data_IF_359214604774
#
_entry.id   IF_359214604774
#
_cell.length_a   1.000
_cell.length_b   1.000
_cell.length_c   1.000
_cell.angle_alpha   90.00
_cell.angle_beta   90.00
_cell.angle_gamma   90.00
#
_symmetry.space_group_name_H-M   'P 1'
#
loop_
_entity.id
_entity.type
_entity.pdbx_description
1 polymer ?
#
# COMPACT_ATOMS: atom_id res chain seq x y z
N UNK A 1 -1.85 -8.84 15.52
CA UNK A 1 -2.91 -9.80 14.37
C UNK A 1 -3.60 -10.73 14.67
N UNK A 2 -3.68 -11.55 15.74
CA UNK A 2 -4.58 -12.98 16.35
C UNK A 2 -5.91 -12.23 16.30
N UNK A 3 -6.65 -11.11 16.90
CA UNK A 3 -7.86 -10.22 16.88
C UNK A 3 -8.20 -9.32 15.30
N UNK A 4 -7.41 -9.23 15.02
CA UNK A 4 -7.43 -8.88 13.64
C UNK A 4 -8.43 -9.42 12.58
N UNK A 5 -7.19 -10.93 12.87
CA UNK A 5 -7.59 -11.95 11.67
C UNK A 5 -8.99 -12.36 12.32
N UNK A 6 -9.19 -12.54 13.69
CA UNK A 6 -10.82 -12.83 14.18
C UNK A 6 -12.39 -12.00 13.57
N UNK A 7 -12.10 -10.64 13.70
CA UNK A 7 -12.47 -9.55 13.52
C UNK A 7 -12.79 -9.97 11.87
N UNK A 8 -12.29 -10.03 11.18
CA UNK A 8 -12.60 -10.51 9.27
C UNK A 8 -12.85 -11.58 9.39
N UNK A 9 -12.54 -12.48 10.33
CA UNK A 9 -13.48 -14.10 10.11
C UNK A 9 -14.62 -13.68 10.22
N UNK A 10 -15.02 -12.74 11.53
CA UNK A 10 -16.30 -12.62 11.99
C UNK A 10 -17.25 -11.73 10.77
N UNK A 11 -17.01 -10.68 10.62
CA UNK A 11 -17.09 -10.20 9.36
C UNK A 11 -17.97 -10.72 7.65
N UNK A 12 -16.50 -11.63 7.26
CA UNK A 12 -16.98 -12.49 6.20
C UNK A 12 -18.32 -13.83 6.72
N UNK A 13 -18.04 -14.24 8.02
CA UNK A 13 -19.42 -15.08 8.15
C UNK A 13 -20.43 -14.53 8.79
N UNK A 14 -20.74 -13.18 8.35
CA UNK A 14 -21.92 -12.77 8.70
C UNK A 14 -21.91 -12.08 9.88
N UNK A 15 -21.36 -12.17 11.05
CA UNK A 15 -21.47 -11.49 11.93
C UNK A 15 -21.10 -10.54 12.62
N UNK A 16 -21.31 -8.86 11.87
CA UNK A 16 -21.22 -8.22 11.76
C UNK A 16 -20.90 -7.79 12.92
N UNK A 17 -22.80 -7.41 13.82
CA UNK A 17 -22.30 -6.78 15.29
C UNK A 17 -21.29 -7.33 16.40
N UNK A 18 -21.00 -8.87 16.38
CA UNK A 18 -19.57 -9.33 16.86
C UNK A 18 -18.29 -8.58 16.74
N UNK A 19 -18.33 -8.68 15.05
CA UNK A 19 -16.60 -7.84 14.76
C UNK A 19 -16.44 -6.31 14.91
N UNK A 20 -17.93 -5.43 15.03
CA UNK A 20 -18.01 -4.73 15.41
C UNK A 20 -17.58 -4.37 16.87
N UNK A 21 -17.87 -4.68 17.66
CA UNK A 21 -18.09 -4.87 19.46
C UNK A 21 -16.43 -5.10 19.68
N UNK A 22 -16.04 -5.94 18.84
CA UNK A 22 -14.40 -6.60 18.68
C UNK A 22 -13.35 -5.41 18.07
N UNK A 23 -13.57 -4.91 17.42
CA UNK A 23 -13.18 -3.23 17.16
C UNK A 23 -13.34 -2.33 17.91
N UNK A 24 -14.64 -2.22 18.52
CA UNK A 24 -14.22 -1.13 19.77
C UNK A 24 -13.88 -1.89 20.89
N UNK A 25 -13.26 -2.83 21.74
CA UNK A 25 -12.33 -3.03 22.48
C UNK A 25 -11.45 -2.75 22.10
N UNK A 26 -10.62 -3.05 20.87
CA UNK A 26 -9.28 -3.15 20.40
C UNK A 26 -8.95 -1.88 19.55
N UNK A 27 -9.27 -0.89 19.43
CA UNK A 27 -9.12 0.45 18.66
C UNK A 27 -7.78 0.85 18.84
N UNK A 28 -7.21 0.57 19.91
CA UNK A 28 -5.53 0.86 20.41
C UNK A 28 -4.79 0.25 19.58
N UNK A 29 -5.05 -1.17 19.04
CA UNK A 29 -4.44 -1.89 18.01
C UNK A 29 -4.49 -1.30 16.74
N UNK A 30 -3.54 -0.83 16.13
CA UNK A 30 -2.90 -1.01 14.87
C UNK A 30 -3.94 -1.33 13.81
N UNK A 31 -3.60 -2.74 13.66
CA UNK A 31 -3.90 -3.84 12.68
C UNK A 31 -5.91 -3.68 13.03
N UNK A 32 -6.36 -4.00 13.64
CA UNK A 32 -7.72 -4.06 14.15
C UNK A 32 -8.37 -2.42 13.61
N UNK A 33 -7.76 -1.65 14.01
CA UNK A 33 -8.17 -0.42 13.89
C UNK A 33 -8.14 -0.51 11.80
N UNK A 34 -7.21 -1.13 11.10
CA UNK A 34 -7.02 -0.74 9.66
C UNK A 34 -8.43 -2.33 9.32
N UNK A 35 -8.32 -3.23 9.97
CA UNK A 35 -9.29 -3.86 9.62
C UNK A 35 -10.53 -3.59 9.72
N UNK A 36 -10.97 -2.54 10.80
CA UNK A 36 -12.59 -2.09 11.02
C UNK A 36 -12.57 -1.36 9.22
N UNK A 37 -11.50 -0.58 8.62
CA UNK A 37 -11.48 0.45 7.67
C UNK A 37 -11.82 -0.61 6.76
N UNK A 38 -11.37 -1.73 6.40
CA UNK A 38 -11.22 -1.86 5.17
C UNK A 38 -12.99 -3.13 5.28
N UNK A 39 -13.50 -3.62 6.38
CA UNK A 39 -14.81 -4.19 5.97
C UNK A 39 -15.63 -3.49 6.40
N UNK A 40 -15.56 -1.66 6.51
CA UNK A 40 -16.24 -0.92 6.18
C UNK A 40 -16.38 -0.40 4.78
N UNK A 41 -14.97 0.15 4.10
CA UNK A 41 -14.72 -0.14 2.81
C UNK A 41 -15.55 -1.41 2.39
N UNK A 42 -15.47 -2.40 2.18
CA UNK A 42 -15.97 -3.49 1.38
C UNK A 42 -17.66 -3.30 1.76
N UNK A 43 -18.18 -2.91 2.94
CA UNK A 43 -19.29 -2.89 3.54
C UNK A 43 -20.53 -1.87 2.45
N UNK A 44 -19.23 -0.58 2.24
CA UNK A 44 -19.66 0.48 1.64
C UNK A 44 -20.03 0.46 0.36
N UNK A 45 -18.90 -0.70 -0.68
CA UNK A 45 -18.75 -0.79 -1.66
C UNK A 45 -19.59 -1.39 -2.26
N UNK A 46 -20.67 -2.43 -1.27
CA UNK A 46 -21.47 -3.43 -1.78
C UNK A 46 -22.86 -2.68 -1.54
N UNK A 47 -23.05 -2.08 -0.33
CA UNK A 47 -24.00 -1.85 -0.27
C UNK A 47 -24.60 -0.34 -1.16
N UNK A 48 -23.52 0.59 -1.53
CA UNK A 48 -23.26 1.97 -2.15
C UNK A 48 -24.53 2.75 -1.42
N UNK A 49 -24.79 2.56 -0.51
CA UNK A 49 -25.45 3.55 0.15
C UNK A 49 -25.13 4.76 0.99
N UNK A 50 -25.63 6.10 0.07
CA UNK A 50 -25.03 7.24 0.52
C UNK A 50 -24.56 7.28 1.84
N UNK A 51 -25.48 7.26 2.83
CA UNK A 51 -24.93 7.14 4.73
C UNK A 51 -24.17 6.35 4.88
N UNK A 52 -23.42 5.03 4.35
CA UNK A 52 -22.51 4.40 4.69
C UNK A 52 -21.08 4.85 3.83
N UNK A 53 -21.25 5.07 2.73
CA UNK A 53 -20.39 5.81 2.17
C UNK A 53 -19.65 7.27 3.15
N UNK A 54 -20.41 7.65 3.58
CA UNK A 54 -20.36 9.24 4.07
C UNK A 54 -19.44 8.91 5.68
N UNK A 55 -20.09 7.77 6.41
CA UNK A 55 -19.89 7.18 7.52
C UNK A 55 -18.51 6.57 7.06
N UNK A 56 -18.17 5.34 6.35
CA UNK A 56 -16.95 4.94 6.05
C UNK A 56 -15.87 6.26 5.72
N UNK A 57 -15.94 7.69 4.76
CA UNK A 57 -15.10 8.39 4.83
C UNK A 57 -14.39 9.12 5.66
N UNK A 58 -15.34 8.81 7.03
CA UNK A 58 -15.25 9.77 8.23
C UNK A 58 -14.46 8.94 9.12
N UNK A 59 -14.27 7.30 9.23
CA UNK A 59 -14.13 6.18 9.51
C UNK A 59 -12.39 6.37 9.14
N UNK A 60 -12.24 6.24 7.59
CA UNK A 60 -11.12 6.57 6.87
C UNK A 60 -10.22 7.63 7.47
N UNK A 61 -11.19 8.89 7.99
CA UNK A 61 -10.25 10.46 8.05
C UNK A 61 -9.85 9.95 9.32
N UNK A 62 -10.55 9.57 10.19
CA UNK A 62 -10.25 9.54 11.82
C UNK A 62 -9.01 8.62 11.86
N UNK A 63 -9.59 7.48 11.26
CA UNK A 63 -7.49 6.52 11.35
C UNK A 63 -6.39 6.76 10.89
N UNK A 64 -6.70 7.57 9.31
CA UNK A 64 -5.47 8.66 8.88
C UNK A 64 -4.75 9.08 9.77
N UNK A 65 -5.93 10.01 10.79
CA UNK A 65 -5.17 11.16 11.17
C UNK A 65 -4.40 10.26 13.18
N UNK A 66 -5.35 9.71 12.77
CA UNK A 66 -4.50 8.69 14.58
C UNK A 66 -2.87 7.74 13.91
N UNK A 67 -2.97 7.14 12.58
CA UNK A 67 -1.72 6.57 12.44
C UNK A 67 -1.01 7.57 11.66
N UNK A 68 -1.16 8.58 11.16
CA UNK A 68 0.14 10.00 10.83
C UNK A 68 0.79 9.99 11.91
N UNK A 69 1.95 9.40 11.22
CA UNK A 69 3.46 9.69 12.59
C UNK A 69 3.52 11.20 12.46
N UNK A 70 4.12 11.72 13.65
CA UNK A 70 4.44 12.89 14.08
C UNK A 70 5.97 13.40 12.83
N UNK A 71 5.63 14.35 12.81
CA UNK A 71 6.47 14.95 11.61
C UNK A 71 8.16 15.26 11.93
N UNK A 72 8.64 15.05 13.33
CA UNK A 72 9.07 15.28 14.00
C UNK A 72 10.16 13.77 13.85
N UNK A 73 9.32 12.86 13.75
CA UNK A 73 9.88 11.05 14.19
C UNK A 73 10.06 10.85 12.26
N UNK A 74 9.56 11.39 11.65
CA UNK A 74 10.07 11.18 10.20
C UNK A 74 10.92 11.55 9.91
N UNK A 75 10.81 12.97 10.45
CA UNK A 75 12.80 13.92 10.09
C UNK A 75 13.76 12.98 10.86
N UNK A 76 13.67 12.95 11.87
CA UNK A 76 14.83 12.13 13.08
C UNK A 76 14.96 10.94 12.06
N UNK A 77 14.27 9.63 12.00
CA UNK A 77 14.55 8.69 10.94
C UNK A 77 15.09 9.23 9.53
N UNK A 78 14.89 10.10 9.15
CA UNK A 78 15.66 10.74 8.25
C UNK A 78 17.00 11.07 8.21
N UNK A 79 17.06 11.46 9.43
CA UNK A 79 18.43 12.01 9.90
C UNK A 79 19.30 10.65 10.29
N UNK A 80 18.36 9.52 10.85
CA UNK A 80 19.61 8.69 11.28
C UNK A 80 19.07 7.55 10.49
N UNK A 81 18.36 7.42 9.24
CA UNK A 81 18.50 6.57 7.95
C UNK A 81 20.45 6.71 7.75
N UNK A 82 20.91 8.40 7.87
CA UNK A 82 22.18 9.16 7.30
C UNK A 82 23.52 8.32 8.52
N UNK A 83 22.75 7.80 9.57
CA UNK A 83 23.66 7.12 10.73
C UNK A 83 23.03 5.97 11.68
N UNK A 84 23.17 5.03 10.80
CA UNK A 84 22.36 3.62 10.97
C UNK A 84 22.58 2.94 12.63
N UNK A 85 23.76 3.38 13.02
CA UNK A 85 23.96 2.70 14.42
C UNK A 85 23.48 2.92 15.38
N UNK A 86 22.24 3.69 15.61
CA UNK A 86 21.15 4.61 16.46
C UNK A 86 19.67 4.12 16.72
N UNK A 87 19.68 2.78 15.65
CA UNK A 87 17.62 2.59 15.43
C UNK A 87 17.21 1.54 15.65
N UNK A 88 16.29 1.17 16.58
CA UNK A 88 16.26 -0.15 16.61
C UNK A 88 15.03 -0.67 15.36
N UNK A 89 15.57 -1.88 14.52
CA UNK A 89 14.68 -2.26 13.66
C UNK A 89 13.12 -1.86 13.72
N UNK A 90 13.05 -2.60 14.54
CA UNK A 90 11.39 -2.50 15.27
C UNK A 90 10.64 -1.06 15.25
N UNK A 91 11.34 -0.38 15.12
CA UNK A 91 11.03 1.42 15.26
C UNK A 91 10.26 1.72 13.45
N UNK A 92 11.59 1.45 12.63
CA UNK A 92 11.66 1.52 11.62
C UNK A 92 10.46 0.83 10.84
N UNK A 93 10.37 -0.12 10.86
CA UNK A 93 9.33 -0.97 10.44
C UNK A 93 7.82 -0.88 10.97
N UNK A 94 7.80 -0.14 13.03
CA UNK A 94 6.67 0.42 13.17
C UNK A 94 6.24 1.53 12.79
N UNK A 95 7.42 2.47 11.75
CA UNK A 95 6.89 3.74 11.13
C UNK A 95 6.38 3.09 9.79
N UNK A 96 6.85 2.39 8.99
CA UNK A 96 6.75 2.01 7.67
C UNK A 96 5.49 2.13 7.60
N UNK A 97 5.05 0.95 8.43
CA UNK A 97 3.59 0.24 8.36
C UNK A 97 2.63 1.33 8.95
N UNK A 98 3.17 2.09 9.87
CA UNK A 98 1.64 3.48 9.68
C UNK A 98 2.03 4.03 8.81
N UNK A 99 2.90 4.44 7.77
CA UNK A 99 2.90 5.33 6.43
C UNK A 99 2.23 4.75 5.83
N UNK A 100 2.41 3.21 5.78
CA UNK A 100 1.47 2.30 4.36
C UNK A 100 -0.22 2.72 4.96
N UNK A 101 -0.48 2.57 6.30
CA UNK A 101 -1.92 2.58 6.90
C UNK A 101 -2.52 3.88 6.41
N UNK A 102 -1.60 4.25 6.69
CA UNK A 102 -1.67 6.10 6.03
C UNK A 102 -2.20 5.82 4.69
N UNK A 103 -1.27 5.70 3.66
CA UNK A 103 -1.25 5.94 2.08
C UNK A 103 -2.76 5.00 1.91
N UNK A 104 -3.23 3.86 2.36
CA UNK A 104 -4.14 2.85 2.26
C UNK A 104 -5.67 3.66 2.53
N UNK A 105 -5.09 4.52 3.98
CA UNK A 105 -6.79 5.22 4.29
C UNK A 105 -7.12 6.19 3.03
N UNK A 106 -6.14 6.64 2.74
CA UNK A 106 -6.29 7.38 1.63
C UNK A 106 -6.47 7.27 0.71
N UNK A 107 -6.51 6.01 -0.55
CA UNK A 107 -6.55 5.42 -1.30
C UNK A 107 -8.19 4.67 -1.20
N UNK A 108 -8.99 4.23 -0.05
CA UNK A 108 -9.99 3.78 -0.01
C UNK A 108 -10.61 5.02 0.37
N UNK A 109 -10.55 6.50 0.99
CA UNK A 109 -11.22 7.33 0.59
C UNK A 109 -11.61 7.96 -0.46
N UNK A 110 -10.33 7.93 -1.51
CA UNK A 110 -10.33 8.33 -2.86
C UNK A 110 -11.66 7.29 -3.23
N UNK A 111 -11.53 5.92 -3.39
CA UNK A 111 -12.16 5.28 -4.01
C UNK A 111 -13.66 5.37 -3.34
N UNK A 112 -14.23 5.66 -2.10
CA UNK A 112 -15.07 6.07 -1.79
C UNK A 112 -16.30 7.45 -2.31
N UNK A 113 -15.02 8.24 -2.22
CA UNK A 113 -15.51 9.67 -3.10
C UNK A 113 -15.81 9.34 -4.51
N UNK A 114 -15.40 8.53 -5.57
CA UNK A 114 -15.70 8.17 -6.43
C UNK A 114 -16.83 7.18 -6.64
N UNK A 115 -17.39 6.57 -5.72
CA UNK A 115 -18.56 5.77 -5.71
C UNK A 115 -19.81 6.95 -5.55
N UNK A 116 -19.48 7.73 -5.11
CA UNK A 116 -20.44 8.87 -4.59
C UNK A 116 -21.38 9.57 -6.30
N UNK A 117 -20.30 9.26 -7.29
CA UNK A 117 -20.96 9.78 -8.53
C UNK A 117 -21.19 10.99 -8.97
N UNK A 118 -21.19 12.30 -7.91
CA UNK A 118 -21.34 13.51 -8.01
C UNK A 118 -20.00 14.11 -8.90
N UNK A 119 -19.74 15.01 -9.78
CA UNK A 119 -18.67 15.63 -9.95
C UNK A 119 -17.32 15.99 -9.27
N UNK A 120 -18.06 16.76 -7.87
CA UNK A 120 -17.26 17.24 -6.65
C UNK A 120 -16.36 15.73 -5.99
N UNK A 121 -17.16 15.08 -6.26
CA UNK A 121 -16.58 13.89 -5.19
C UNK A 121 -15.73 12.64 -6.57
N UNK A 122 -15.91 13.39 -7.53
CA UNK A 122 -14.95 12.29 -8.68
C UNK A 122 -14.11 13.60 -8.60
N UNK A 123 -13.70 15.31 -8.27
CA UNK A 123 -12.52 15.88 -7.49
C UNK A 123 -11.74 15.41 -6.88
N UNK A 124 -12.22 15.60 -5.70
CA UNK A 124 -11.95 15.09 -4.88
C UNK A 124 -11.26 13.59 -4.22
N UNK A 125 -11.67 12.69 -5.13
CA UNK A 125 -11.07 11.21 -5.40
C UNK A 125 -10.11 11.73 -6.25
N UNK A 126 -10.09 11.94 -7.75
CA UNK A 126 -8.98 12.43 -8.09
C UNK A 126 -7.60 13.18 -7.27
N UNK A 127 -8.30 14.20 -6.57
CA UNK A 127 -6.82 14.65 -5.41
C UNK A 127 -6.60 14.14 -4.46
N UNK A 128 -7.06 13.19 -3.80
CA UNK A 128 -7.31 11.99 -2.80
C UNK A 128 -5.98 10.84 -3.80
N UNK A 129 -6.52 10.72 -4.59
CA UNK A 129 -5.83 9.06 -5.28
C UNK A 129 -4.15 9.90 -5.34
N UNK A 130 -4.04 11.27 -6.13
CA UNK A 130 -2.65 11.87 -6.05
C UNK A 130 -2.14 12.14 -4.87
N UNK A 131 -2.84 12.32 -4.15
CA UNK A 131 -2.09 12.68 -2.57
C UNK A 131 -1.71 11.08 -2.11
N UNK A 132 -2.34 9.67 -1.92
CA UNK A 132 -2.19 8.51 -1.57
C UNK A 132 -0.81 8.24 -2.63
N UNK A 133 -0.66 8.64 -4.28
CA UNK A 133 0.78 8.18 -4.71
C UNK A 133 2.06 8.84 -4.29
N UNK A 134 2.18 10.02 -3.57
CA UNK A 134 2.76 10.77 -3.21
C UNK A 134 3.27 10.06 -1.88
N UNK A 135 2.60 10.14 -1.42
CA UNK A 135 2.53 8.86 -0.14
C UNK A 135 3.39 7.79 -0.13
N UNK A 136 3.00 6.98 -0.81
CA UNK A 136 3.67 5.24 -1.44
C UNK A 136 5.49 5.48 -2.16
N UNK A 137 5.00 6.93 -2.89
CA UNK A 137 6.44 7.09 -3.46
C UNK A 137 6.97 7.70 -2.48
N UNK A 138 6.81 8.43 -1.61
CA UNK A 138 7.99 8.80 -0.42
C UNK A 138 8.36 7.15 0.48
N UNK A 139 7.53 5.84 0.64
CA UNK A 139 7.68 5.32 1.45
C UNK A 139 8.80 4.05 0.66
N UNK A 140 8.35 4.05 -0.96
CA UNK A 140 9.32 3.47 -1.67
C UNK A 140 10.62 3.73 -1.74
N UNK A 141 11.01 5.06 -1.68
CA UNK A 141 12.32 6.18 -1.45
C UNK A 141 12.86 5.33 -0.28
N UNK A 142 11.96 5.84 0.84
CA UNK A 142 12.40 5.15 2.13
C UNK A 142 12.88 3.36 2.41
N UNK A 143 12.06 2.49 1.68
CA UNK A 143 12.44 1.21 1.61
C UNK A 143 13.79 1.21 0.75
N UNK A 144 13.45 1.93 -0.47
CA UNK A 144 14.69 2.36 -0.84
C UNK A 144 16.22 2.38 -0.93
N UNK A 145 16.32 3.18 0.00
CA UNK A 145 17.23 3.45 0.77
C UNK A 145 17.92 3.00 1.59
N UNK A 146 16.94 2.08 2.59
CA UNK A 146 16.93 0.65 3.60
C UNK A 146 18.17 -0.33 2.90
N UNK A 147 17.54 -0.60 1.79
CA UNK A 147 18.01 -1.74 0.89
C UNK A 147 19.29 -1.37 0.15
N UNK A 148 20.04 -0.41 0.31
CA UNK A 148 20.93 0.38 -0.38
C UNK A 148 21.99 0.08 0.62
N UNK A 149 21.93 0.92 2.05
CA UNK A 149 22.32 0.81 2.88
C UNK A 149 22.73 -0.70 3.76
N UNK A 150 22.07 -1.03 3.91
CA UNK A 150 21.64 -2.73 4.32
C UNK A 150 22.69 -3.05 3.45
N UNK A 151 22.89 -3.00 2.09
CA UNK A 151 23.84 -3.75 1.05
C UNK A 151 25.40 -3.21 1.31
N UNK A 152 25.65 -2.00 1.54
CA UNK A 152 26.56 -1.18 1.34
C UNK A 152 27.42 -2.07 3.05
N UNK A 153 26.56 -1.85 3.86
CA UNK A 153 27.36 -2.51 5.26
C UNK A 153 27.87 -3.57 5.47
N UNK A 154 26.81 -4.55 4.67
CA UNK A 154 27.27 -6.03 4.88
C UNK A 154 28.69 -6.01 3.13
N UNK A 155 28.98 -5.51 2.43
CA UNK A 155 30.30 -5.14 1.40
C UNK A 155 31.01 -4.62 2.84
N UNK A 156 30.88 -3.65 3.14
CA UNK A 156 32.42 -2.90 4.33
C UNK A 156 32.66 -3.96 5.34
N UNK A 157 31.46 -4.69 5.92
CA UNK A 157 32.07 -5.66 7.35
C UNK A 157 32.91 -7.16 6.30
N UNK A 158 32.32 -7.33 4.93
CA UNK A 158 33.28 -8.44 4.50
C UNK A 158 34.47 -8.32 4.10
N UNK A 159 35.00 -6.71 3.79
CA UNK A 159 35.86 -5.91 3.27
C UNK A 159 36.94 -6.05 4.91
N UNK A 160 36.66 -6.33 5.91
CA UNK A 160 37.68 -5.76 7.11
C UNK A 160 38.46 -7.54 6.79
N UNK A 161 40.01 -7.34 7.32
CA UNK A 161 40.70 -8.45 6.95
C UNK A 161 41.39 -9.13 8.36
N UNK A 162 39.75 -9.77 8.66
CA UNK A 162 40.05 -10.75 9.41
C UNK A 162 40.99 -12.05 9.55
N UNK A 163 41.87 -12.03 10.28
CA UNK A 163 43.27 -13.48 10.21
C UNK A 163 42.80 -14.42 9.54
N UNK A 164 43.34 -15.33 8.40
CA UNK A 164 43.26 -16.36 8.02
C UNK A 164 42.53 -17.77 8.46
N UNK A 165 41.41 -17.91 8.22
CA UNK A 165 41.39 -19.01 8.22
C UNK A 165 39.69 -19.14 7.50
N UNK A 166 39.83 -20.05 6.38
CA UNK A 166 39.21 -20.58 5.28
C UNK A 166 37.68 -20.69 6.06
N UNK A 167 36.69 -20.06 5.79
CA UNK A 167 35.41 -20.43 5.97
C UNK A 167 34.59 -21.04 4.79
N UNK A 168 34.85 -22.46 4.77
CA UNK A 168 33.63 -22.85 4.31
C UNK A 168 32.40 -22.69 3.38
N UNK A 169 31.95 -21.85 2.11
CA UNK A 169 31.07 -21.48 1.38
C UNK A 169 29.54 -21.62 1.96
N UNK A 170 28.80 -21.04 2.88
CA UNK A 170 27.40 -21.11 3.26
C UNK A 170 26.37 -21.69 2.17
N UNK A 171 25.83 -22.72 2.07
CA UNK A 171 24.76 -23.25 0.87
C UNK A 171 24.21 -22.22 0.46
N UNK A 172 23.54 -21.58 -0.61
CA UNK A 172 22.49 -21.07 -1.60
C UNK A 172 21.42 -22.07 -1.18
N UNK A 173 20.57 -21.60 -0.91
CA UNK A 173 18.95 -21.71 -0.51
C UNK A 173 18.65 -22.23 -1.72
N UNK A 174 18.52 -23.94 -2.03
CA UNK A 174 17.93 -24.35 -3.19
C UNK A 174 16.53 -24.22 -3.35
N UNK A 175 16.42 -23.44 -4.38
CA UNK A 175 15.06 -23.42 -4.99
C UNK A 175 14.56 -24.72 -5.55
N UNK A 176 13.66 -25.87 -5.21
CA UNK A 176 13.10 -26.77 -5.67
C UNK A 176 12.77 -26.81 -7.31
N UNK A 177 13.60 -27.33 -8.03
CA UNK A 177 13.32 -26.84 -9.39
C UNK A 177 12.71 -28.52 -9.37
N UNK A 178 11.02 -28.52 -10.36
CA UNK A 178 10.34 -29.15 -11.43
C UNK A 178 9.21 -29.41 -11.25
N UNK A 179 8.68 -29.28 -12.21
CA UNK A 179 6.95 -29.29 -12.96
C UNK A 179 6.82 -28.50 -14.30
N UNK A 180 7.22 -29.42 -15.29
CA UNK A 180 7.05 -28.86 -16.37
C UNK A 180 5.52 -28.22 -16.65
N UNK A 181 5.41 -27.50 -18.06
CA UNK A 181 3.91 -27.16 -18.37
C UNK A 181 4.35 -26.83 -19.68
N UNK A 182 3.30 -26.97 -20.66
CA UNK A 182 3.81 -27.43 -22.33
C UNK A 182 3.39 -25.81 -22.83
N UNK A 183 4.15 -26.06 -23.81
CA UNK A 183 4.15 -24.97 -24.98
C UNK A 183 2.95 -24.93 -25.88
N UNK A 184 2.50 -23.80 -25.30
CA UNK A 184 1.46 -23.38 -26.03
C UNK A 184 1.40 -22.18 -27.03
N UNK A 185 0.83 -22.54 -28.47
CA UNK A 185 1.49 -21.25 -29.23
C UNK A 185 0.73 -20.49 -29.32
N UNK A 186 1.37 -18.75 -29.43
CA UNK A 186 0.40 -17.59 -29.91
C UNK A 186 -0.44 -17.48 -31.24
N UNK A 187 -1.69 -17.16 -30.90
CA UNK A 187 -2.02 -16.77 -32.18
C UNK A 187 -2.10 -15.48 -33.32
N UNK A 188 -2.16 -15.92 -33.93
CA UNK A 188 -1.96 -14.68 -34.94
C UNK A 188 -2.46 -13.65 -35.31
N UNK A 189 -2.33 -12.59 -35.71
CA UNK A 189 -3.41 -11.17 -35.59
C UNK A 189 -3.36 -11.04 -37.02
N UNK A 190 -4.13 -10.60 -37.68
CA UNK A 190 -4.91 -10.52 -39.07
C UNK A 190 -4.42 -8.68 -39.47
N UNK A 191 -3.94 -9.30 -40.38
CA UNK A 191 -3.25 -8.23 -41.07
C UNK A 191 -4.67 -7.37 -41.85
N UNK A 192 -4.57 -5.92 -41.76
CA UNK A 192 -5.67 -5.33 -42.32
C UNK A 192 -6.42 -3.96 -41.69
N UNK A 193 -5.91 -2.60 -41.56
CA UNK A 193 -6.90 -2.05 -42.14
C UNK A 193 -6.07 -0.50 -41.84
N UNK A 194 -5.72 -0.29 -43.25
CA UNK A 194 -5.39 1.46 -43.78
C UNK A 194 -6.19 1.79 -42.81
N UNK A 195 -5.40 2.63 -42.18
CA UNK A 195 -5.94 4.55 -42.09
C UNK A 195 -5.24 5.35 -43.32
N UNK A 196 -6.57 5.67 -43.50
CA UNK A 196 -6.32 6.90 -44.56
C UNK A 196 -6.74 8.24 -43.90
N UNK A 197 -5.72 9.28 -44.01
CA UNK A 197 -5.70 10.29 -43.59
C UNK A 197 -6.75 11.59 -44.29
N UNK A 198 -7.66 12.16 -44.01
CA UNK A 198 -8.33 12.82 -44.57
C UNK A 198 -8.85 14.17 -43.66
N UNK A 199 -7.61 15.01 -44.32
CA UNK A 199 -7.95 16.25 -43.67
C UNK A 199 -9.47 16.87 -43.90
N UNK A 200 -9.90 17.65 -42.78
CA UNK A 200 -10.92 18.84 -43.14
C UNK A 200 -10.91 19.72 -43.23
N UNK A 201 -10.84 20.18 -44.09
CA UNK A 201 -11.39 21.96 -44.98
C UNK A 201 -12.07 22.84 -43.74
N UNK A 202 -11.73 23.82 -44.00
CA UNK A 202 -12.84 24.39 -43.13
C UNK A 202 -13.37 25.41 -44.10
N UNK A 203 -14.65 25.47 -44.66
CA UNK A 203 -15.51 26.13 -45.47
C UNK A 203 -16.53 26.78 -44.26
N UNK A 204 -16.80 28.37 -43.88
CA UNK A 204 -17.72 29.36 -43.56
C UNK A 204 -18.34 29.84 -44.51
N UNK A 205 -19.61 29.39 -44.44
CA UNK A 205 -20.73 30.42 -45.15
C UNK A 205 -21.83 30.00 -44.80
N UNK A 206 -22.17 31.36 -43.68
CA UNK A 206 -23.60 32.00 -43.90
C UNK A 206 -23.73 32.81 -42.68
#
# INVERSE_FOLDING_TARGET
MEVARESIDMFLNSRMVEAEDLFRHHQDNRQVRMAQCYCSVMSAVVTFESAQLERTLQLLKATEKAMTPDTGLVNQLRTKLKAPEQLEESEVVGLLERQIAVADCQVCAAVINFLQQDVGSCVRGSWGLRRAWKTYDRIYGQISSLYREGRQDRLENAAEPGDGRAAEPAARPLIPSSASSPNLAAPAAPSGLRRSATRLHVDQAR
#
